data_IF_824861450602
#
_entry.id   IF_824861450602
#
_cell.length_a   1.000
_cell.length_b   1.000
_cell.length_c   1.000
_cell.angle_alpha   90.00
_cell.angle_beta   90.00
_cell.angle_gamma   90.00
#
_symmetry.space_group_name_H-M   'P 1'
#
loop_
_entity.id
_entity.type
_entity.pdbx_description
1 polymer ?
#
# COMPACT_ATOMS: atom_id res chain seq x y z
N UNK A 1 5.05 11.92 -2.67
CA UNK A 1 4.09 12.62 -2.07
C UNK A 1 2.64 12.31 -2.94
N UNK A 2 1.15 11.71 -2.37
CA UNK A 2 -0.12 11.92 -2.89
C UNK A 2 -0.10 13.60 -3.27
N UNK A 3 -1.29 13.81 -4.26
CA UNK A 3 -1.96 15.02 -5.06
C UNK A 3 -1.65 16.26 -3.76
N UNK A 4 -2.67 15.96 -2.76
CA UNK A 4 -2.68 16.66 -1.30
C UNK A 4 -1.41 16.98 -0.91
N UNK A 5 -0.78 16.45 -0.37
CA UNK A 5 0.74 16.83 0.14
C UNK A 5 1.39 17.68 -0.77
N UNK A 6 1.32 17.18 -2.29
CA UNK A 6 1.96 17.84 -3.58
C UNK A 6 1.74 19.26 -3.01
N UNK A 7 0.32 19.91 -3.04
CA UNK A 7 -0.23 21.06 -3.04
C UNK A 7 0.36 22.04 -1.58
N UNK A 8 0.11 21.06 -0.69
CA UNK A 8 0.50 21.82 0.67
C UNK A 8 2.40 22.20 0.74
N UNK A 9 3.12 20.74 0.23
CA UNK A 9 4.30 21.44 0.09
C UNK A 9 4.64 22.98 -0.75
N UNK A 10 4.06 23.14 -2.14
CA UNK A 10 4.03 23.85 -2.87
C UNK A 10 3.05 25.17 -2.54
N UNK A 11 2.35 25.25 -1.16
CA UNK A 11 1.95 26.45 -0.93
C UNK A 11 0.68 26.78 -1.59
N UNK A 12 0.21 25.75 -2.26
CA UNK A 12 -0.81 25.45 -2.99
C UNK A 12 -2.44 25.44 -2.22
N UNK A 13 -3.47 25.48 -2.31
CA UNK A 13 -4.89 25.45 -2.32
C UNK A 13 -5.27 23.99 -2.75
N UNK A 14 -5.16 23.00 -1.81
CA UNK A 14 -5.76 21.68 -1.68
C UNK A 14 -7.21 21.60 -2.04
N UNK A 15 -8.20 22.24 -2.18
CA UNK A 15 -9.55 22.65 -1.57
C UNK A 15 -10.12 21.78 -3.10
N UNK A 16 -9.65 22.13 -4.24
CA UNK A 16 -10.44 21.93 -5.33
C UNK A 16 -10.09 19.97 -5.66
N UNK A 17 -8.92 20.18 -5.39
CA UNK A 17 -9.13 18.44 -5.37
C UNK A 17 -9.97 17.59 -4.79
N UNK A 18 -10.34 17.96 -3.58
CA UNK A 18 -11.70 17.21 -2.79
C UNK A 18 -12.84 17.94 -2.93
N UNK A 19 -13.55 18.47 -4.19
CA UNK A 19 -14.46 19.33 -4.52
C UNK A 19 -14.67 18.91 -6.25
N UNK A 20 -15.42 18.51 -6.72
CA UNK A 20 -16.06 18.25 -8.30
C UNK A 20 -15.81 19.67 -8.97
N UNK A 21 -15.48 19.47 -10.15
CA UNK A 21 -14.68 18.70 -10.86
C UNK A 21 -13.77 18.20 -10.73
N UNK A 22 -12.53 18.01 -9.23
CA UNK A 22 -11.67 17.76 -8.84
C UNK A 22 -10.12 17.75 -9.65
N UNK A 23 -10.45 19.60 -9.46
CA UNK A 23 -8.83 19.58 -10.64
C UNK A 23 -7.86 20.18 -9.75
N UNK A 24 -6.53 19.52 -9.85
CA UNK A 24 -5.51 20.40 -9.05
C UNK A 24 -4.79 21.32 -9.68
N UNK A 25 -4.50 22.02 -8.77
CA UNK A 25 -3.50 23.61 -8.99
C UNK A 25 -2.57 23.33 -10.34
N UNK A 26 -1.76 22.17 -10.09
CA UNK A 26 -0.68 21.93 -11.32
C UNK A 26 -0.58 20.58 -11.39
N UNK A 27 -0.55 20.43 -12.61
CA UNK A 27 -0.06 18.80 -13.36
C UNK A 27 1.17 18.68 -13.47
N UNK A 28 2.07 19.55 -13.67
CA UNK A 28 3.34 20.07 -14.52
C UNK A 28 4.55 19.39 -13.23
N UNK A 29 5.76 19.10 -13.38
CA UNK A 29 6.85 19.26 -12.36
C UNK A 29 7.06 20.48 -12.21
N UNK A 30 7.76 21.06 -11.11
CA UNK A 30 8.16 22.51 -10.36
C UNK A 30 9.73 21.62 -10.08
N UNK A 31 10.25 22.48 -10.14
CA UNK A 31 11.44 23.44 -9.19
C UNK A 31 11.59 24.40 -8.78
N UNK A 32 11.43 24.55 -7.27
CA UNK A 32 11.67 25.38 -6.18
C UNK A 32 12.42 25.62 -5.30
N UNK A 33 13.10 26.82 -5.40
CA UNK A 33 14.39 26.61 -3.99
C UNK A 33 13.59 26.11 -2.93
N UNK A 34 14.57 25.41 -2.02
CA UNK A 34 14.00 24.84 -0.95
C UNK A 34 13.75 26.31 0.25
N UNK A 35 14.72 26.86 0.33
CA UNK A 35 14.58 28.46 0.75
C UNK A 35 13.14 29.43 0.73
N UNK A 36 12.38 28.77 -0.80
CA UNK A 36 11.22 29.70 -1.00
C UNK A 36 9.88 28.97 0.28
N UNK A 37 10.45 27.50 0.47
CA UNK A 37 9.18 26.50 0.93
C UNK A 37 9.47 26.44 2.44
N UNK A 38 10.40 27.28 2.89
CA UNK A 38 10.34 27.15 4.31
C UNK A 38 11.37 25.93 4.53
N UNK A 39 12.14 25.57 4.03
CA UNK A 39 13.35 24.03 4.10
C UNK A 39 14.86 24.63 4.79
N UNK A 40 14.86 24.31 5.54
CA UNK A 40 16.52 24.19 5.62
C UNK A 40 17.59 23.55 5.50
N UNK A 41 17.85 23.74 4.61
CA UNK A 41 18.35 22.65 3.48
C UNK A 41 19.74 24.06 2.77
N UNK A 42 20.85 23.36 2.40
CA UNK A 42 21.79 24.37 1.68
C UNK A 42 21.15 25.47 0.87
N UNK A 43 21.44 26.96 0.93
CA UNK A 43 20.98 27.60 0.63
C UNK A 43 20.91 27.92 -1.30
N UNK A 44 21.43 27.02 -1.75
CA UNK A 44 21.18 26.77 -2.94
C UNK A 44 20.42 25.68 -3.31
N UNK A 45 20.29 24.98 -2.62
CA UNK A 45 18.89 23.71 -2.66
C UNK A 45 18.34 23.92 -3.80
N UNK A 46 17.46 22.99 -4.29
CA UNK A 46 16.25 23.11 -5.13
C UNK A 46 15.78 21.52 -4.67
N UNK A 47 14.10 21.62 -4.85
CA UNK A 47 13.25 20.94 -4.53
C UNK A 47 12.83 20.75 -5.98
N UNK A 48 13.23 19.37 -6.35
CA UNK A 48 12.14 19.19 -7.83
C UNK A 48 10.88 18.35 -7.51
N UNK A 49 9.64 18.53 -7.72
CA UNK A 49 8.46 17.91 -7.47
C UNK A 49 7.75 17.47 -8.32
N UNK A 50 8.12 15.52 -8.77
CA UNK A 50 7.42 15.22 -9.82
C UNK A 50 5.99 15.58 -10.41
N UNK A 51 5.36 15.44 -11.73
CA UNK A 51 3.88 15.79 -12.17
C UNK A 51 3.24 15.06 -11.57
N UNK A 52 1.85 15.62 -11.30
CA UNK A 52 0.49 15.09 -10.69
C UNK A 52 -0.31 14.36 -12.13
N UNK A 53 -0.81 13.28 -12.06
CA UNK A 53 -1.17 12.61 -13.42
C UNK A 53 -2.80 13.41 -13.21
N UNK A 54 -3.36 12.93 -11.95
CA UNK A 54 -4.89 13.29 -12.42
C UNK A 54 -5.01 13.79 -10.92
N UNK A 55 -6.14 14.28 -10.17
CA UNK A 55 -6.93 14.85 -8.76
C UNK A 55 -6.07 13.85 -7.61
N UNK A 56 -6.78 12.46 -7.90
CA UNK A 56 -5.99 11.04 -7.15
C UNK A 56 -5.41 10.58 -7.67
N UNK A 57 -4.58 10.66 -8.55
CA UNK A 57 -3.11 10.15 -9.03
C UNK A 57 -1.99 11.07 -8.83
N UNK A 58 -1.09 11.02 -7.92
CA UNK A 58 -0.44 11.77 -7.48
C UNK A 58 1.36 11.76 -8.15
N UNK A 59 2.18 12.68 -7.30
CA UNK A 59 3.46 12.14 -7.88
C UNK A 59 4.07 10.67 -7.02
N UNK A 60 3.50 10.28 -6.49
CA UNK A 60 3.73 8.68 -6.20
C UNK A 60 3.59 8.03 -7.21
N UNK A 61 2.39 8.06 -7.91
CA UNK A 61 2.39 7.00 -9.11
C UNK A 61 3.05 7.49 -9.82
N UNK A 62 3.85 8.95 -10.42
CA UNK A 62 4.59 9.31 -11.15
C UNK A 62 5.83 8.65 -11.05
N UNK A 63 6.39 8.73 -9.73
CA UNK A 63 7.53 7.95 -9.10
C UNK A 63 7.52 6.96 -9.47
N UNK A 64 6.31 5.77 -8.98
CA UNK A 64 6.36 4.57 -9.60
C UNK A 64 6.60 4.24 -10.52
N UNK A 65 5.86 4.97 -11.85
CA UNK A 65 5.95 4.37 -12.79
C UNK A 65 7.50 4.73 -13.41
N UNK A 66 8.49 6.16 -12.90
CA UNK A 66 9.53 6.35 -13.39
C UNK A 66 10.40 4.99 -12.87
N UNK A 67 10.46 4.55 -11.81
CA UNK A 67 10.86 3.01 -11.20
C UNK A 67 10.86 1.84 -11.70
N UNK A 68 10.25 1.66 -12.35
CA UNK A 68 9.49 0.15 -13.11
C UNK A 68 9.31 0.43 -14.04
N UNK A 69 9.48 1.52 -14.94
CA UNK A 69 9.66 2.00 -16.47
C UNK A 69 8.47 1.41 -17.22
N UNK A 70 7.02 1.02 -16.90
CA UNK A 70 6.36 0.29 -17.93
C UNK A 70 6.26 0.60 -19.47
N UNK A 71 6.22 2.28 -19.52
CA UNK A 71 6.39 2.73 -20.60
C UNK A 71 7.69 2.45 -21.74
N UNK A 72 8.32 1.44 -21.18
CA UNK A 72 10.15 0.93 -22.19
C UNK A 72 9.80 -0.52 -22.24
N UNK A 73 8.82 -0.89 -21.67
CA UNK A 73 8.21 -2.62 -22.04
C UNK A 73 7.33 -2.83 -23.32
N UNK A 74 7.31 -3.96 -24.14
CA UNK A 74 6.59 -4.25 -24.85
C UNK A 74 5.54 -4.93 -24.69
N UNK A 75 5.55 -5.25 -23.12
CA UNK A 75 4.78 -6.54 -22.82
C UNK A 75 3.60 -5.20 -21.80
N UNK A 76 2.37 -5.99 -21.21
CA UNK A 76 1.76 -5.46 -20.51
C UNK A 76 2.28 -5.65 -19.20
N UNK A 77 2.07 -3.89 -18.14
CA UNK A 77 2.51 -4.35 -17.06
C UNK A 77 1.09 -3.86 -15.84
N UNK A 78 0.89 -4.20 -14.90
CA UNK A 78 0.27 -3.83 -14.09
C UNK A 78 0.97 -3.38 -12.81
N UNK A 79 0.93 -2.45 -12.18
CA UNK A 79 1.74 -1.58 -11.06
C UNK A 79 0.19 -1.08 -10.15
N UNK A 80 0.36 -1.72 -9.01
CA UNK A 80 -0.41 -1.68 -8.26
C UNK A 80 0.30 -0.98 -6.53
N UNK A 81 -0.17 0.02 -6.03
CA UNK A 81 -0.18 1.10 -5.52
C UNK A 81 -1.08 0.71 -4.23
N UNK A 82 -1.18 0.00 -3.13
CA UNK A 82 -1.96 -0.25 -2.16
C UNK A 82 -2.06 0.30 -0.94
N UNK A 83 -2.91 1.91 -1.03
CA UNK A 83 -2.70 2.14 0.57
C UNK A 83 -4.49 2.37 1.03
N UNK A 84 -4.84 3.37 1.98
CA UNK A 84 -5.81 3.98 1.80
C UNK A 84 -6.81 3.67 -0.06
N UNK A 85 -6.67 4.24 -0.66
CA UNK A 85 -6.54 4.38 -1.34
C UNK A 85 -5.91 2.84 -2.56
N UNK A 86 -6.18 3.14 -3.56
CA UNK A 86 -5.45 1.89 -4.22
C UNK A 86 -5.27 2.53 -5.92
N UNK A 87 -3.68 3.00 -6.51
CA UNK A 87 -3.69 3.26 -7.54
C UNK A 87 -3.05 2.59 -8.51
N UNK A 88 -3.58 2.25 -9.82
CA UNK A 88 -3.10 1.10 -10.64
C UNK A 88 -3.12 1.79 -11.41
N UNK A 89 -1.95 1.25 -11.94
CA UNK A 89 -1.40 1.67 -13.83
C UNK A 89 -1.06 0.48 -14.37
N UNK A 90 -1.72 0.44 -16.05
CA UNK A 90 -1.55 -0.85 -16.64
C UNK A 90 -1.43 -0.27 -17.75
N UNK A 91 -0.79 -1.03 -18.56
CA UNK A 91 -0.07 -0.95 -19.85
C UNK A 91 1.44 -0.77 -20.19
N UNK A 92 1.78 -0.47 -21.05
CA UNK A 92 3.05 -0.99 -22.16
C UNK A 92 3.64 0.32 -22.88
N UNK A 93 4.50 0.25 -23.91
CA UNK A 93 5.26 1.58 -24.12
C UNK A 93 4.07 1.68 -25.14
N UNK A 94 3.01 1.58 -25.59
CA UNK A 94 2.16 1.93 -26.61
C UNK A 94 0.97 3.10 -25.97
N UNK A 95 0.74 2.48 -24.43
CA UNK A 95 -0.11 3.13 -23.41
C UNK A 95 -0.22 2.89 -22.30
N UNK A 96 -0.25 3.70 -21.45
CA UNK A 96 -0.39 3.65 -19.87
C UNK A 96 -2.01 4.34 -19.86
N UNK A 97 -2.54 3.40 -19.14
CA UNK A 97 -3.64 3.94 -18.50
C UNK A 97 -3.61 4.28 -16.74
N UNK A 98 -4.21 4.94 -15.86
CA UNK A 98 -4.52 4.62 -14.43
C UNK A 98 -5.52 5.20 -13.67
N UNK A 99 -6.05 4.75 -12.88
CA UNK A 99 -7.13 4.99 -12.05
C UNK A 99 -6.64 5.03 -10.51
N UNK A 100 -7.78 5.47 -9.77
CA UNK A 100 -7.46 5.56 -8.17
C UNK A 100 -8.81 4.57 -7.57
N UNK A 101 -8.92 3.93 -6.77
CA UNK A 101 -9.98 3.23 -6.33
C UNK A 101 -9.95 3.40 -4.76
N UNK A 102 -11.18 3.82 -3.74
CA UNK A 102 -10.73 3.61 -2.72
C UNK A 102 -11.11 1.79 -2.23
N UNK A 103 -9.92 1.40 -1.44
CA UNK A 103 -9.35 0.52 -0.83
C UNK A 103 -10.18 0.65 0.87
N UNK A 104 -10.15 1.80 1.47
CA UNK A 104 -9.99 1.53 2.67
C UNK A 104 -9.24 1.46 3.32
N UNK A 105 -9.50 1.84 4.66
CA UNK A 105 -8.32 2.08 5.44
C UNK A 105 -8.04 0.63 6.85
N UNK A 106 -8.70 -0.36 6.26
CA UNK A 106 -8.56 -1.85 6.98
C UNK A 106 -7.20 -2.74 6.87
N UNK A 107 -6.31 -2.45 5.49
CA UNK A 107 -5.23 -2.95 5.22
C UNK A 107 -3.82 -2.14 6.29
N UNK A 108 -4.73 -1.09 7.05
CA UNK A 108 -3.56 -0.04 7.61
C UNK A 108 -4.11 -0.83 9.33
N UNK A 109 -4.92 -1.56 9.23
CA UNK A 109 -5.47 -2.06 10.71
C UNK A 109 -6.37 -1.47 11.11
N UNK A 110 -6.99 -0.28 10.42
CA UNK A 110 -8.80 0.41 11.03
C UNK A 110 -9.92 -0.29 10.60
N UNK A 111 -10.61 -0.41 11.64
CA UNK A 111 -11.89 -0.92 11.62
C UNK A 111 -11.69 -2.94 11.16
N UNK A 112 -10.86 -3.07 11.54
CA UNK A 112 -10.32 -4.55 11.89
C UNK A 112 -9.95 -4.55 13.13
N UNK A 113 -10.80 -5.81 14.11
CA UNK A 113 -10.67 -6.23 15.51
C UNK A 113 -9.15 -6.81 15.57
N UNK A 114 -8.00 -6.41 16.16
CA UNK A 114 -6.78 -6.05 16.95
C UNK A 114 -6.07 -5.84 15.59
N UNK A 115 -6.32 -4.90 14.68
CA UNK A 115 -5.80 -4.46 13.52
C UNK A 115 -4.67 -3.35 13.58
N UNK A 116 -3.63 -3.42 13.12
CA UNK A 116 -2.69 -2.67 13.44
C UNK A 116 -1.49 -2.11 12.28
N UNK A 117 -0.89 -1.14 12.20
CA UNK A 117 0.12 -0.87 11.67
C UNK A 117 1.03 -1.95 11.81
N UNK A 118 2.05 -1.22 10.29
CA UNK A 118 3.05 -2.64 10.42
C UNK A 118 4.53 -1.62 11.41
N UNK A 119 4.32 -2.16 12.32
CA UNK A 119 5.27 -2.37 13.32
C UNK A 119 5.29 -3.14 14.61
N UNK A 120 6.60 -2.57 15.15
CA UNK A 120 6.95 -4.10 16.60
C UNK A 120 5.38 -5.01 17.56
N UNK A 121 5.80 -6.16 17.13
CA UNK A 121 4.90 -6.84 17.56
C UNK A 121 3.29 -7.12 16.66
N UNK A 122 3.47 -6.51 15.66
CA UNK A 122 2.29 -6.58 14.63
C UNK A 122 2.55 -8.62 13.72
N UNK A 123 1.71 -8.81 13.39
CA UNK A 123 1.61 -10.13 12.77
C UNK A 123 1.93 -10.03 11.34
N UNK A 124 2.85 -10.45 10.77
CA UNK A 124 3.07 -9.84 9.14
C UNK A 124 2.86 -10.87 8.62
N UNK A 125 2.88 -11.92 8.52
CA UNK A 125 3.21 -13.22 7.99
C UNK A 125 2.43 -14.22 8.37
N UNK A 126 1.15 -15.03 7.51
CA UNK A 126 0.67 -15.99 8.06
C UNK A 126 0.35 -17.57 7.06
N UNK A 127 1.35 -18.21 7.14
CA UNK A 127 0.84 -19.44 6.50
C UNK A 127 -0.02 -20.71 6.94
N UNK A 128 -0.67 -21.36 6.78
CA UNK A 128 -1.63 -22.40 7.25
C UNK A 128 -0.98 -23.41 6.18
N UNK A 129 -0.89 -24.73 7.07
CA UNK A 129 -0.55 -26.17 6.98
C UNK A 129 -1.59 -26.84 6.35
N UNK A 130 -1.28 -27.71 5.09
CA UNK A 130 -2.49 -28.40 4.35
C UNK A 130 -3.39 -29.51 5.37
N UNK A 131 -2.54 -30.52 5.65
CA UNK A 131 -2.49 -31.44 6.13
C UNK A 131 -3.67 -31.38 7.89
N UNK A 132 -2.46 -30.32 8.62
CA UNK A 132 -3.29 -30.13 10.26
C UNK A 132 -4.11 -29.21 10.35
N UNK A 133 -4.35 -27.90 9.07
CA UNK A 133 -4.43 -26.94 9.17
C UNK A 133 -4.32 -25.87 10.27
N UNK A 134 -3.39 -26.07 10.55
CA UNK A 134 -3.11 -25.21 11.70
C UNK A 134 -1.70 -24.33 11.90
N UNK A 135 -2.11 -22.77 12.13
CA UNK A 135 -1.65 -21.94 11.52
C UNK A 135 -0.13 -21.44 11.74
N UNK A 136 0.93 -20.92 11.21
CA UNK A 136 2.13 -20.26 11.51
C UNK A 136 2.22 -19.02 10.98
N UNK A 137 3.09 -18.24 11.82
CA UNK A 137 2.76 -16.95 11.50
C UNK A 137 4.29 -16.03 12.02
N UNK A 138 4.70 -14.96 11.48
CA UNK A 138 5.83 -14.30 11.82
C UNK A 138 5.34 -12.77 12.70
N UNK A 139 6.18 -11.93 13.40
CA UNK A 139 5.81 -10.91 14.07
C UNK A 139 7.23 -10.21 13.65
N UNK A 140 6.64 -8.66 13.18
CA UNK A 140 7.43 -7.80 13.43
C UNK A 140 8.16 -7.40 14.40
N UNK A 141 9.93 -7.58 14.08
CA UNK A 141 10.77 -7.24 15.74
C UNK A 141 11.17 -8.59 15.86
N UNK A 142 10.73 -9.91 15.53
CA UNK A 142 10.87 -11.14 16.29
C UNK A 142 11.18 -11.86 15.20
N UNK A 143 12.22 -12.59 15.20
CA UNK A 143 13.09 -13.68 13.89
C UNK A 143 12.70 -14.91 14.15
N UNK A 144 12.42 -15.56 12.74
CA UNK A 144 11.67 -16.90 12.63
C UNK A 144 10.03 -17.19 12.65
N UNK A 145 9.51 -18.01 12.64
CA UNK A 145 8.12 -18.20 13.05
C UNK A 145 7.91 -18.81 14.27
N UNK A 146 6.12 -18.53 14.63
CA UNK A 146 5.86 -18.63 16.13
C UNK A 146 6.14 -20.21 16.41
N UNK A 147 6.64 -20.96 15.55
CA UNK A 147 6.57 -22.63 15.47
C UNK A 147 7.98 -23.17 15.48
N UNK A 148 9.14 -22.07 15.23
CA UNK A 148 10.50 -22.18 15.50
C UNK A 148 11.39 -21.72 16.56
N UNK A 149 10.47 -21.58 17.57
CA UNK A 149 11.18 -21.26 18.85
C UNK A 149 10.10 -22.23 19.73
N UNK A 150 10.96 -23.12 20.94
CA UNK A 150 10.49 -23.91 21.87
C UNK A 150 9.43 -22.34 22.93
N UNK A 151 10.13 -21.57 23.11
CA UNK A 151 9.49 -19.92 24.09
C UNK A 151 9.05 -19.07 22.69
N UNK A 152 8.37 -19.17 22.12
CA UNK A 152 7.87 -17.69 20.92
C UNK A 152 7.64 -16.34 22.21
N UNK A 153 8.89 -15.50 22.58
CA UNK A 153 8.52 -14.54 23.29
C UNK A 153 8.01 -13.06 22.45
N UNK A 154 7.32 -13.27 21.26
CA UNK A 154 6.82 -12.19 20.55
C UNK A 154 5.61 -12.13 21.00
N UNK A 155 5.32 -11.09 21.72
CA UNK A 155 4.21 -10.68 21.99
C UNK A 155 3.21 -10.08 20.84
N UNK A 156 2.38 -11.22 20.11
CA UNK A 156 1.05 -10.76 19.46
C UNK A 156 0.29 -9.39 19.45
N UNK A 157 0.81 -8.43 19.17
CA UNK A 157 -0.50 -7.08 19.40
C UNK A 157 -1.70 -6.68 18.66
N UNK A 158 -1.52 -7.30 17.40
CA UNK A 158 -2.10 -7.21 16.23
C UNK A 158 -2.04 -7.84 15.31
N UNK A 159 -2.70 -7.64 13.83
CA UNK A 159 -2.51 -7.98 12.83
C UNK A 159 -2.50 -6.85 11.80
N UNK A 160 -2.04 -6.95 11.05
CA UNK A 160 -1.16 -5.71 9.68
C UNK A 160 -1.91 -6.07 8.47
N UNK A 161 -1.37 -5.30 7.49
CA UNK A 161 -2.21 -5.63 6.17
C UNK A 161 -1.44 -6.52 5.56
N UNK A 162 -0.45 -6.98 5.52
CA UNK A 162 0.43 -7.92 4.75
C UNK A 162 -0.37 -9.40 5.69
N UNK A 163 -0.50 -8.97 6.92
CA UNK A 163 -0.70 -10.60 7.29
C UNK A 163 -2.42 -10.75 7.05
N UNK A 164 -3.13 -9.43 6.99
CA UNK A 164 -4.64 -9.64 6.47
C UNK A 164 -4.65 -10.29 4.93
N UNK A 165 -4.04 -10.18 4.34
CA UNK A 165 -3.91 -10.29 2.92
C UNK A 165 -3.39 -11.73 2.57
N UNK A 166 -2.33 -12.46 3.35
CA UNK A 166 -1.97 -13.94 3.42
C UNK A 166 -3.41 -14.44 4.51
N UNK A 167 -3.47 -14.10 5.18
CA UNK A 167 -4.63 -14.32 6.12
C UNK A 167 -5.74 -15.15 5.40
N UNK A 168 -6.59 -14.28 4.10
CA UNK A 168 -6.91 -14.49 3.64
C UNK A 168 -6.93 -15.50 2.54
N UNK A 169 -5.86 -15.30 1.97
CA UNK A 169 -5.38 -16.01 0.49
C UNK A 169 -4.60 -17.74 1.04
N UNK A 170 -4.26 -17.93 2.19
CA UNK A 170 -4.53 -19.02 2.77
C UNK A 170 -5.29 -19.97 3.53
N UNK A 171 -6.35 -19.15 4.00
CA UNK A 171 -8.10 -19.58 4.21
C UNK A 171 -8.43 -20.43 2.61
N UNK A 172 -8.21 -19.22 1.59
CA UNK A 172 -8.59 -19.89 0.67
C UNK A 172 -7.79 -21.03 -0.19
N UNK A 173 -6.48 -20.57 -0.47
CA UNK A 173 -5.50 -21.98 -0.62
C UNK A 173 -5.74 -23.27 0.29
N UNK A 174 -6.06 -23.37 1.39
CA UNK A 174 -6.20 -24.71 1.96
C UNK A 174 -7.17 -25.04 1.92
N UNK A 175 -8.24 -24.32 0.78
CA UNK A 175 -10.13 -24.30 1.19
C UNK A 175 -10.44 -24.39 2.66
N UNK A 176 -10.17 -24.08 3.35
CA UNK A 176 -10.97 -23.13 4.18
C UNK A 176 -12.17 -22.61 4.16
N UNK A 177 -11.76 -21.44 3.39
CA UNK A 177 -12.63 -20.80 2.76
C UNK A 177 -12.74 -21.04 0.91
N UNK A 178 -14.58 -20.42 0.56
CA UNK A 178 -14.65 -21.30 -0.98
C UNK A 178 -13.97 -20.06 -1.43
N UNK A 179 -14.81 -20.14 -3.17
CA UNK A 179 -14.64 -19.14 -3.82
C UNK A 179 -15.42 -17.52 -3.53
N UNK A 180 -15.86 -17.78 -2.99
CA UNK A 180 -16.87 -16.85 -2.15
C UNK A 180 -16.68 -15.74 -0.58
N UNK A 181 -15.82 -16.58 -0.61
CA UNK A 181 -15.11 -16.58 1.03
C UNK A 181 -15.95 -16.86 2.16
N UNK A 182 -16.84 -17.65 1.99
CA UNK A 182 -17.38 -18.36 3.06
C UNK A 182 -16.66 -19.84 3.63
N UNK A 183 -16.98 -19.54 4.90
CA UNK A 183 -16.54 -21.11 5.41
C UNK A 183 -16.63 -22.05 4.91
N UNK A 184 -16.10 -23.25 4.80
CA UNK A 184 -16.78 -24.84 4.76
C UNK A 184 -17.03 -25.58 6.38
N UNK A 185 -18.10 -25.65 6.32
CA UNK A 185 -18.63 -26.41 6.66
C UNK A 185 -18.05 -28.18 7.39
N UNK A 186 -18.00 -28.67 8.35
CA UNK A 186 -17.16 -29.75 8.87
C UNK A 186 -15.79 -29.69 9.09
N UNK A 187 -14.82 -28.98 8.78
CA UNK A 187 -13.58 -28.57 9.14
C UNK A 187 -13.54 -28.50 10.15
N UNK A 188 -12.44 -29.57 10.88
CA UNK A 188 -11.95 -29.91 12.22
C UNK A 188 -10.59 -29.50 11.91
N UNK A 189 -9.71 -28.97 12.75
CA UNK A 189 -8.74 -29.02 13.10
C UNK A 189 -8.14 -30.46 14.35
N UNK A 190 -7.64 -30.76 13.79
CA UNK A 190 -7.05 -31.68 14.51
C UNK A 190 -6.22 -31.60 15.24
#
# INVERSE_FOLDING_TARGET
>A
GNSTMHHLLLNLPPKDLGLAPFVPAIHKSVDVKARELGLHINCAGNIHVLPTIASFVGADTSAMILAEEPHKQDENWLLIDVGTNAELVLGNRKRLVCTSTPTGPALEGAHVEYGMRAAPGAMERIQIDENTLEPKYKVIGVDGWNTDQAEFKGQVKGICGSAIIDGVAELFRTGIVDSRGRFKKGLKSK
#
